data_IF_610614096797
#
_entry.id   IF_610614096797
#
_cell.length_a   1.000
_cell.length_b   1.000
_cell.length_c   1.000
_cell.angle_alpha   90.00
_cell.angle_beta   90.00
_cell.angle_gamma   90.00
#
_symmetry.space_group_name_H-M   'P 1'
#
loop_
_entity.id
_entity.type
_entity.pdbx_description
1 polymer ?
#
# COMPACT_ATOMS: atom_id res chain seq x y z
N UNK A 1 13.89 -15.72 4.25
CA UNK A 1 13.52 -14.84 3.56
C UNK A 1 12.33 -14.30 3.09
N UNK A 2 11.86 -15.48 2.20
CA UNK A 2 9.90 -15.52 2.12
C UNK A 2 9.18 -15.05 2.48
N UNK A 3 9.38 -15.71 4.48
CA UNK A 3 8.25 -15.70 5.48
C UNK A 3 8.06 -14.04 6.00
N UNK A 4 9.44 -12.89 5.71
CA UNK A 4 9.01 -12.18 6.17
C UNK A 4 8.44 -10.75 5.21
N UNK A 5 8.77 -11.08 3.55
CA UNK A 5 8.42 -11.06 2.66
C UNK A 5 6.61 -11.25 2.64
N UNK A 6 6.22 -12.19 2.94
CA UNK A 6 4.86 -12.74 2.93
C UNK A 6 4.22 -11.78 4.33
N UNK A 7 4.83 -12.13 5.32
CA UNK A 7 4.12 -10.86 6.66
C UNK A 7 4.41 -9.07 5.90
N UNK A 8 5.11 -8.74 5.17
CA UNK A 8 5.16 -7.14 4.65
C UNK A 8 3.44 -7.05 4.01
N UNK A 9 3.84 -8.19 3.00
CA UNK A 9 2.21 -8.18 1.98
C UNK A 9 1.24 -7.94 2.57
N UNK A 10 1.19 -8.91 3.74
CA UNK A 10 0.30 -9.36 4.25
C UNK A 10 -0.35 -8.07 5.29
N UNK A 11 0.59 -7.25 5.97
CA UNK A 11 0.52 -6.28 6.49
C UNK A 11 -0.31 -5.25 6.03
N UNK A 12 0.84 -5.15 4.28
CA UNK A 12 0.16 -3.89 3.72
C UNK A 12 -1.44 -4.32 3.00
N UNK A 13 -1.85 -5.58 2.61
CA UNK A 13 -2.88 -6.33 2.21
C UNK A 13 -3.97 -5.42 3.27
N UNK A 14 -3.78 -5.77 4.86
CA UNK A 14 -4.85 -5.42 5.63
C UNK A 14 -5.01 -3.98 5.84
N UNK A 15 -3.88 -3.06 5.72
CA UNK A 15 -4.14 -1.81 6.02
C UNK A 15 -4.63 -1.53 4.46
N UNK A 16 -4.63 -1.40 3.60
CA UNK A 16 -5.14 -1.19 2.20
C UNK A 16 -6.33 -1.66 2.46
N UNK A 17 -6.84 -2.84 3.00
CA UNK A 17 -8.38 -3.13 2.82
C UNK A 17 -9.35 -2.14 4.19
N UNK A 18 -8.44 -1.86 5.22
CA UNK A 18 -8.91 -0.71 6.30
C UNK A 18 -9.01 0.50 5.59
N UNK A 19 -7.88 1.01 4.51
CA UNK A 19 -8.20 2.22 4.47
C UNK A 19 -9.39 2.23 3.26
N UNK A 20 -9.48 1.16 2.49
CA UNK A 20 -10.61 1.44 1.17
C UNK A 20 -12.18 1.33 1.74
N UNK A 21 -12.06 0.17 2.88
CA UNK A 21 -13.35 -0.74 2.99
C UNK A 21 -14.08 0.40 4.09
N UNK A 22 -12.98 0.88 5.07
CA UNK A 22 -13.36 1.92 5.82
C UNK A 22 -13.31 3.41 6.14
N UNK A 23 -11.99 3.84 6.27
CA UNK A 23 -11.56 4.81 6.13
C UNK A 23 -11.85 6.20 5.31
N UNK A 24 -11.68 5.37 3.13
CA UNK A 24 -12.28 5.94 2.51
C UNK A 24 -13.79 6.28 2.23
N UNK A 25 -14.54 5.42 2.47
CA UNK A 25 -16.19 5.34 1.79
C UNK A 25 -16.78 6.45 3.78
N UNK A 26 -16.02 5.72 4.81
CA UNK A 26 -16.77 6.60 6.27
C UNK A 26 -15.94 7.49 7.00
N UNK A 27 -14.75 7.94 6.29
CA UNK A 27 -14.35 9.17 6.91
C UNK A 27 -14.09 10.46 6.24
N UNK A 28 -13.81 9.44 4.67
CA UNK A 28 -12.98 10.68 3.68
C UNK A 28 -14.14 11.23 3.00
N UNK A 29 -15.05 10.31 2.14
CA UNK A 29 -16.27 10.51 1.55
C UNK A 29 -16.98 11.42 2.11
N UNK A 30 -17.62 11.20 3.31
CA UNK A 30 -18.50 12.68 4.19
C UNK A 30 -17.65 13.71 4.74
N UNK A 31 -16.50 13.77 4.53
CA UNK A 31 -15.56 14.98 4.88
C UNK A 31 -15.59 15.95 3.41
N UNK A 32 -14.79 15.23 2.96
CA UNK A 32 -14.54 15.83 1.53
C UNK A 32 -15.17 15.71 -0.08
N UNK A 33 -16.32 14.10 -0.04
CA UNK A 33 -17.15 14.15 -0.35
C UNK A 33 -16.00 13.50 -1.99
N UNK A 34 -16.30 13.83 -3.08
CA UNK A 34 -15.67 13.49 -4.54
C UNK A 34 -14.71 13.49 -4.78
N UNK A 35 -13.50 14.94 -4.27
CA UNK A 35 -12.68 15.26 -4.49
C UNK A 35 -11.74 13.94 -3.37
N UNK A 36 -12.23 14.25 -2.27
CA UNK A 36 -10.92 13.24 -1.18
C UNK A 36 -10.98 12.12 -1.62
N UNK A 37 -12.37 11.39 -2.37
CA UNK A 37 -12.24 10.10 -2.75
C UNK A 37 -11.36 10.39 -3.76
N UNK A 38 -11.12 10.70 -4.51
CA UNK A 38 -9.92 10.95 -6.25
C UNK A 38 -8.52 11.12 -5.42
N UNK A 39 -8.26 11.79 -4.64
CA UNK A 39 -7.18 11.72 -3.80
C UNK A 39 -6.88 10.94 -3.00
N UNK A 40 -7.65 10.10 -2.15
CA UNK A 40 -7.85 9.06 -1.04
C UNK A 40 -7.16 7.56 -2.47
N UNK A 41 -7.73 7.63 -3.47
CA UNK A 41 -7.40 6.38 -4.43
C UNK A 41 -6.20 6.58 -4.87
N UNK A 42 -5.98 7.99 -5.44
CA UNK A 42 -4.37 8.14 -5.71
C UNK A 42 -3.49 7.96 -5.16
N UNK A 43 -3.60 8.49 -3.70
CA UNK A 43 -2.45 8.19 -2.66
C UNK A 43 -2.27 6.52 -2.14
N UNK A 44 -3.33 5.72 -2.38
CA UNK A 44 -2.91 4.62 -2.52
C UNK A 44 -2.50 3.63 -3.66
N UNK A 45 -2.85 4.48 -5.06
CA UNK A 45 -1.91 4.07 -6.20
C UNK A 45 -0.67 4.04 -5.99
N UNK A 46 -0.01 5.35 -5.30
CA UNK A 46 1.13 6.03 -5.00
C UNK A 46 2.33 4.53 -4.17
N UNK A 47 1.45 4.62 -3.38
CA UNK A 47 1.70 4.17 -1.95
C UNK A 47 1.86 2.20 -2.58
N UNK A 48 1.00 1.53 -3.48
CA UNK A 48 1.25 0.43 -3.69
C UNK A 48 2.58 0.22 -4.38
N UNK A 49 2.75 1.27 -5.49
CA UNK A 49 3.83 1.39 -6.72
C UNK A 49 5.09 1.61 -5.45
N UNK A 50 5.11 2.42 -4.54
CA UNK A 50 6.43 2.61 -4.07
C UNK A 50 6.41 1.19 -3.01
N UNK A 51 5.38 0.19 -2.37
CA UNK A 51 5.45 -0.60 -1.77
C UNK A 51 6.28 -1.63 -2.98
N UNK A 52 6.01 -1.89 -4.13
CA UNK A 52 6.35 -2.95 -5.54
C UNK A 52 7.29 -2.11 -5.56
N UNK A 53 8.14 -1.22 -5.71
CA UNK A 53 9.16 -0.81 -5.98
C UNK A 53 10.54 -1.26 -4.83
N UNK A 54 10.15 -0.41 -3.51
CA UNK A 54 10.78 -0.92 -2.23
C UNK A 54 11.63 -2.59 -2.24
N UNK A 55 10.26 -2.77 -2.59
CA UNK A 55 10.50 -4.92 -2.62
C UNK A 55 11.38 -5.08 -3.84
N UNK A 56 11.18 -4.46 -5.22
CA UNK A 56 12.06 -4.65 -6.65
C UNK A 56 13.43 -4.35 -5.97
N UNK A 57 13.56 -3.62 -4.99
CA UNK A 57 14.69 -2.62 -5.09
C UNK A 57 15.36 -3.55 -4.06
N UNK A 58 14.83 -4.11 -2.81
CA UNK A 58 15.45 -4.91 -1.91
C UNK A 58 15.79 -6.30 -2.05
N UNK A 59 15.31 -6.60 -3.61
CA UNK A 59 15.85 -8.18 -4.65
C UNK A 59 17.14 -7.62 -5.30
N UNK A 60 17.09 -6.37 -6.02
CA UNK A 60 18.53 -5.99 -6.52
C UNK A 60 19.63 -5.85 -5.69
N UNK A 61 19.79 -5.16 -4.45
CA UNK A 61 20.80 -5.35 -3.32
C UNK A 61 21.16 -6.19 -2.64
N UNK A 62 20.03 -7.49 -2.58
CA UNK A 62 20.52 -8.60 -1.97
C UNK A 62 20.96 -9.70 -2.67
N UNK A 63 21.07 -9.29 -4.06
CA UNK A 63 21.83 -9.89 -5.04
C UNK A 63 23.45 -9.65 -5.53
N UNK A 64 24.32 -9.79 -4.41
CA UNK A 64 25.42 -9.81 -5.02
C UNK A 64 26.30 -10.61 -3.51
N UNK A 65 25.77 -11.32 -2.62
CA UNK A 65 26.68 -12.27 -2.18
C UNK A 65 25.73 -13.60 -1.63
N UNK A 66 26.14 -14.68 -2.93
CA UNK A 66 25.98 -16.06 -3.13
C UNK A 66 26.99 -15.89 -3.96
#
# INVERSE_FOLDING_TARGET
MKKKIIFRIIGIGIFHMVLYLYIVPFLVYPKFGDSGFKFAVLVAIIISIAVVGTMFFERRIKGDKK
#
